data_IF_702443177031
#
_entry.id   IF_702443177031
#
_cell.length_a   1.000
_cell.length_b   1.000
_cell.length_c   1.000
_cell.angle_alpha   90.00
_cell.angle_beta   90.00
_cell.angle_gamma   90.00
#
_symmetry.space_group_name_H-M   'P 1'
#
loop_
_entity.id
_entity.type
_entity.pdbx_description
1 polymer ?
#
# COMPACT_ATOMS: atom_id res chain seq x y z
N UNK A 1 5.09 3.23 -12.58
CA UNK A 1 5.53 3.63 -11.35
C UNK A 1 5.42 2.68 -10.64
N UNK A 2 6.51 1.89 -10.25
CA UNK A 2 7.21 0.58 -10.32
C UNK A 2 7.00 -0.04 -8.75
N UNK A 3 6.62 -0.99 -8.87
CA UNK A 3 6.05 -1.98 -7.47
C UNK A 3 7.54 -1.89 -6.80
N UNK A 4 8.71 -1.87 -7.14
CA UNK A 4 10.04 -1.66 -6.76
C UNK A 4 10.19 -0.26 -5.39
N UNK A 5 8.86 -0.02 -5.54
CA UNK A 5 9.25 1.33 -4.32
C UNK A 5 8.72 0.39 -3.41
N UNK A 6 7.30 0.01 -3.62
CA UNK A 6 7.01 -0.97 -2.14
C UNK A 6 7.62 -1.69 -1.71
N UNK A 7 8.36 -2.58 -2.67
CA UNK A 7 9.54 -4.06 -1.87
C UNK A 7 11.14 -2.86 -1.56
N UNK A 8 11.10 -2.07 -1.45
CA UNK A 8 11.59 -0.89 -0.86
C UNK A 8 11.60 -0.20 0.62
N UNK A 9 10.04 -0.55 0.31
CA UNK A 9 9.50 0.38 1.51
C UNK A 9 9.49 2.06 1.07
N UNK A 10 10.03 2.55 0.11
CA UNK A 10 10.29 3.91 -0.80
C UNK A 10 9.13 4.58 -0.61
N UNK A 11 7.95 4.29 0.16
CA UNK A 11 6.52 4.86 -0.45
C UNK A 11 6.74 5.99 1.00
N UNK A 12 5.71 6.89 0.46
CA UNK A 12 5.16 8.03 1.32
C UNK A 12 4.29 7.37 2.53
N UNK A 13 5.23 7.04 3.43
CA UNK A 13 4.10 6.22 4.45
C UNK A 13 4.29 7.46 5.90
N UNK A 14 3.54 7.81 6.37
CA UNK A 14 3.80 8.81 8.15
C UNK A 14 4.90 8.07 8.71
N UNK A 15 4.56 6.66 8.57
CA UNK A 15 6.32 5.96 9.79
C UNK A 15 7.20 6.18 8.88
N UNK A 16 7.36 6.09 7.95
CA UNK A 16 9.08 6.23 6.93
C UNK A 16 9.27 7.72 7.31
N UNK A 17 8.07 8.58 6.86
CA UNK A 17 8.29 9.93 7.12
C UNK A 17 8.99 10.52 8.95
N UNK A 18 8.07 9.95 9.77
CA UNK A 18 8.69 10.25 10.65
C UNK A 18 10.22 9.89 11.49
N UNK A 19 10.70 9.19 10.99
CA UNK A 19 11.79 7.66 11.14
C UNK A 19 12.96 9.30 10.13
N UNK A 20 12.69 9.56 9.11
CA UNK A 20 13.42 10.85 8.58
C UNK A 20 13.25 11.91 8.83
N UNK A 21 12.43 12.39 9.86
CA UNK A 21 12.43 13.81 10.63
C UNK A 21 11.38 14.87 9.98
N UNK A 22 10.71 14.13 8.53
CA UNK A 22 9.86 14.90 7.87
C UNK A 22 8.47 15.30 8.46
N UNK A 23 8.06 14.42 9.30
CA UNK A 23 6.88 14.61 9.85
C UNK A 23 6.81 14.08 11.39
N UNK A 24 5.60 15.08 12.21
CA UNK A 24 6.03 14.92 13.83
C UNK A 24 5.00 13.43 14.69
N UNK A 25 4.92 12.81 13.45
CA UNK A 25 3.62 11.57 13.81
C UNK A 25 3.94 10.75 12.73
N UNK A 26 4.11 9.01 13.38
CA UNK A 26 3.96 8.19 12.38
C UNK A 26 2.43 7.82 12.15
N UNK A 27 1.10 8.25 12.60
CA UNK A 27 0.04 8.05 12.67
C UNK A 27 -0.71 7.95 11.68
N UNK A 28 -1.75 7.13 10.97
CA UNK A 28 -2.67 7.37 10.51
C UNK A 28 -3.56 7.96 10.99
N UNK A 29 -4.12 9.23 9.92
CA UNK A 29 -5.09 10.22 10.38
C UNK A 29 -6.76 9.93 11.08
N UNK A 30 -6.91 8.74 9.95
CA UNK A 30 -7.87 7.78 10.35
C UNK A 30 -8.57 7.03 11.38
N UNK A 31 -7.24 6.22 11.32
CA UNK A 31 -6.97 4.90 12.10
C UNK A 31 -6.62 5.04 13.40
N UNK A 32 -5.56 6.32 13.27
CA UNK A 32 -4.92 6.08 14.84
C UNK A 32 -3.73 5.26 15.34
N UNK A 33 -3.54 4.18 14.18
CA UNK A 33 -2.87 3.33 14.08
C UNK A 33 -1.51 3.82 12.98
N UNK A 34 -0.08 3.24 13.55
CA UNK A 34 1.26 3.15 12.71
C UNK A 34 1.01 3.24 11.32
N UNK A 35 1.11 4.48 10.87
CA UNK A 35 0.66 4.13 9.57
C UNK A 35 2.04 3.93 8.20
N UNK A 36 2.41 2.36 8.22
CA UNK A 36 3.47 1.07 7.66
C UNK A 36 2.60 1.31 6.43
N UNK A 37 3.43 0.97 5.57
CA UNK A 37 3.17 0.25 4.08
C UNK A 37 2.01 -1.10 4.20
N UNK A 38 2.57 -1.86 5.32
CA UNK A 38 1.71 -3.51 5.90
C UNK A 38 -0.19 -2.39 5.75
N UNK A 39 0.60 -1.23 6.75
CA UNK A 39 -0.95 -0.67 7.68
C UNK A 39 -1.90 -0.37 6.38
N UNK A 40 -1.51 0.32 5.26
CA UNK A 40 -2.01 0.74 4.06
C UNK A 40 -2.82 -0.23 2.81
N UNK A 41 -2.01 -1.06 2.90
CA UNK A 41 -1.59 -2.26 2.02
C UNK A 41 -3.02 -3.10 2.30
N UNK A 42 -2.66 -3.42 3.85
CA UNK A 42 -4.00 -4.38 4.22
C UNK A 42 -5.24 -4.02 5.42
N UNK A 43 -4.69 -3.35 6.26
CA UNK A 43 -6.07 -2.85 7.45
C UNK A 43 -6.41 -1.24 6.62
N UNK A 44 -5.42 -0.48 6.64
CA UNK A 44 -6.14 1.37 6.52
C UNK A 44 -7.65 1.39 6.04
N UNK A 45 -8.38 2.05 6.85
CA UNK A 45 -9.76 2.16 6.71
C UNK A 45 -9.71 3.50 5.39
N UNK A 46 -8.79 4.24 5.40
CA UNK A 46 -8.56 4.98 4.44
C UNK A 46 -8.89 4.60 3.19
N UNK A 47 -7.81 3.82 2.85
CA UNK A 47 -7.93 3.30 1.58
C UNK A 47 -8.91 1.49 1.22
N UNK A 48 -9.61 1.77 1.90
CA UNK A 48 -10.42 0.42 2.11
C UNK A 48 -11.28 0.21 0.71
N UNK A 49 -11.94 1.42 -0.03
CA UNK A 49 -12.48 1.06 -0.94
C UNK A 49 -11.43 0.30 -2.16
N UNK A 50 -10.35 1.31 -2.67
CA UNK A 50 -9.37 1.23 -3.19
C UNK A 50 -8.77 -0.56 -2.99
N UNK A 51 -8.71 -0.93 -2.07
CA UNK A 51 -8.08 -1.85 -1.51
C UNK A 51 -9.07 -2.76 -1.89
N UNK A 52 -10.20 -3.06 -1.66
CA UNK A 52 -11.24 -4.06 -2.34
C UNK A 52 -11.44 -4.10 -3.79
N UNK A 53 -11.15 -3.09 -4.31
CA UNK A 53 -11.56 -3.33 -5.96
C UNK A 53 -9.90 -4.14 -6.03
N UNK A 54 -8.46 -3.68 -5.58
CA UNK A 54 -7.51 -4.10 -5.75
C UNK A 54 -7.57 -5.91 -5.84
N UNK A 55 -8.00 -5.98 -4.47
CA UNK A 55 -8.67 -7.59 -4.37
C UNK A 55 -9.25 -8.04 -5.16
N UNK A 56 -10.30 -7.48 -5.23
CA UNK A 56 -11.53 -8.40 -6.63
C UNK A 56 -10.75 -8.51 -7.79
N UNK A 57 -10.16 -7.85 -8.08
CA UNK A 57 -8.92 -8.00 -9.40
C UNK A 57 -8.01 -9.14 -9.15
N UNK A 58 -7.61 -9.41 -7.99
CA UNK A 58 -6.76 -10.23 -7.67
C UNK A 58 -7.14 -11.66 -7.34
N UNK A 59 -8.29 -11.66 -6.64
CA UNK A 59 -9.21 -13.15 -7.23
C UNK A 59 -9.81 -13.44 -7.95
N UNK A 60 -9.30 -12.79 -9.10
CA UNK A 60 -9.85 -13.28 -10.62
C UNK A 60 -8.84 -14.32 -11.22
N UNK A 61 -7.37 -14.12 -10.71
CA UNK A 61 -6.33 -14.27 -10.43
C UNK A 61 -5.64 -15.76 -10.00
N UNK A 62 -5.77 -15.16 -8.60
CA UNK A 62 -5.67 -15.95 -7.30
C UNK A 62 -6.66 -16.91 -6.67
N UNK A 63 -7.05 -18.28 -6.23
CA UNK A 63 -7.79 -18.63 -5.54
C UNK A 63 -7.20 -18.68 -3.81
N UNK A 64 -6.74 -18.11 -3.70
CA UNK A 64 -6.06 -17.86 -2.11
C UNK A 64 -5.70 -16.65 -1.75
N UNK A 65 -6.51 -16.13 -0.28
CA UNK A 65 -5.97 -15.11 0.21
C UNK A 65 -4.69 -14.88 0.74
N UNK A 66 -4.22 -13.64 -0.21
CA UNK A 66 -2.76 -13.18 -0.51
C UNK A 66 -2.68 -12.11 1.04
N UNK A 67 -1.26 -12.77 1.45
CA UNK A 67 -1.20 -12.15 2.81
C UNK A 67 0.12 -11.24 1.93
N UNK A 68 0.50 -9.81 2.84
CA UNK A 68 1.27 -8.55 2.71
C UNK A 68 2.60 -9.21 1.52
N UNK A 69 2.95 -10.51 2.72
CA UNK A 69 4.29 -11.05 2.08
C UNK A 69 4.28 -11.53 0.66
N UNK A 70 3.31 -11.96 -0.03
CA UNK A 70 2.68 -12.83 -1.08
C UNK A 70 2.77 -11.93 -1.83
N UNK A 71 2.29 -10.63 -1.85
CA UNK A 71 2.02 -9.41 -2.84
C UNK A 71 3.34 -8.75 -3.06
N UNK A 72 4.32 -8.90 -1.64
CA UNK A 72 6.09 -8.36 -2.37
C UNK A 72 6.57 -8.86 -2.79
N UNK A 73 6.01 -10.38 -3.23
CA UNK A 73 7.16 -11.67 -3.22
C UNK A 73 6.67 -12.17 -4.60
N UNK A 74 5.47 -11.65 -4.71
CA UNK A 74 4.71 -12.00 -6.39
C UNK A 74 5.61 -11.85 -7.39
N UNK A 75 6.44 -12.50 -8.21
CA UNK A 75 6.79 -12.51 -9.74
C UNK A 75 6.17 -11.68 -11.06
N UNK A 76 4.57 -12.38 -10.42
CA UNK A 76 3.76 -12.22 -11.65
C UNK A 76 3.81 -10.99 -12.22
N UNK A 77 3.90 -10.81 -13.62
CA UNK A 77 3.75 -9.33 -13.74
C UNK A 77 2.21 -8.71 -13.92
N UNK A 78 0.93 -9.44 -14.16
CA UNK A 78 -0.17 -8.78 -13.79
C UNK A 78 -0.41 -8.60 -12.25
N UNK A 79 -0.23 -9.55 -11.23
CA UNK A 79 -0.02 -8.93 -9.89
C UNK A 79 0.74 -7.74 -9.64
N UNK A 80 2.21 -7.77 -10.31
CA UNK A 80 2.91 -6.15 -10.35
C UNK A 80 2.04 -5.31 -10.95
N UNK A 81 1.35 -5.39 -12.09
CA UNK A 81 0.11 -4.26 -12.49
C UNK A 81 -0.86 -3.70 -11.48
N UNK A 82 -1.39 -4.99 -11.15
CA UNK A 82 -2.50 -4.40 -10.37
C UNK A 82 -2.19 -3.65 -8.69
N UNK A 83 -0.72 -4.56 -8.37
CA UNK A 83 -0.42 -3.45 -7.10
C UNK A 83 -0.03 -2.07 -7.42
N UNK A 84 0.50 -1.95 -8.71
CA UNK A 84 1.15 -0.73 -9.35
C UNK A 84 0.11 0.14 -9.63
N UNK A 85 -1.12 0.00 -9.69
CA UNK A 85 -2.06 0.67 -9.90
C UNK A 85 -2.83 1.09 -8.40
N UNK A 86 -2.76 0.38 -7.77
CA UNK A 86 -3.22 0.26 -6.75
C UNK A 86 -2.46 1.97 -5.67
N UNK A 87 -0.77 1.31 -5.72
CA UNK A 87 0.16 2.51 -5.09
C UNK A 87 -0.21 3.55 -5.92
N UNK A 88 -0.29 4.19 -7.14
CA UNK A 88 -0.69 4.81 -7.40
C UNK A 88 -1.69 5.61 -7.25
N UNK A 89 -3.08 5.18 -6.34
CA UNK A 89 -3.85 5.99 -6.30
C UNK A 89 -4.11 6.16 -5.03
N UNK A 90 -3.31 5.34 -4.53
CA UNK A 90 -2.39 6.31 -2.71
C UNK A 90 -1.52 7.03 -2.99
N UNK A 91 -0.74 7.03 -3.85
CA UNK A 91 0.30 8.24 -3.85
C UNK A 91 -0.37 9.51 -3.97
N UNK A 92 -1.05 9.60 -5.06
CA UNK A 92 -1.84 10.70 -5.86
C UNK A 92 -2.73 11.34 -4.33
N UNK A 93 -3.41 10.32 -3.70
CA UNK A 93 -3.60 10.87 -2.25
C UNK A 93 -3.42 11.26 -1.24
N UNK A 94 -1.93 10.70 -0.82
CA UNK A 94 -0.73 11.50 -0.20
C UNK A 94 -0.44 12.78 -0.52
N UNK A 95 0.51 12.84 -1.88
CA UNK A 95 0.64 13.48 -2.47
C UNK A 95 0.38 15.30 -2.39
N UNK A 96 -1.38 15.12 -2.20
CA UNK A 96 -2.05 16.06 -2.35
C UNK A 96 -2.39 16.86 -0.80
N UNK A 97 -1.40 16.69 -0.07
CA UNK A 97 -1.16 16.82 1.49
C UNK A 97 0.37 17.96 1.39
#
# INVERSE_FOLDING_TARGET
MQVSRLRSNHVICKDYLCRIGKLSSSLCDICNEIETLEHIAMQCKRYNAERSAMFCKLNKISHVPLSYSDLLSSNNPIVCGILGEYMNVIYMKCSAR
#
